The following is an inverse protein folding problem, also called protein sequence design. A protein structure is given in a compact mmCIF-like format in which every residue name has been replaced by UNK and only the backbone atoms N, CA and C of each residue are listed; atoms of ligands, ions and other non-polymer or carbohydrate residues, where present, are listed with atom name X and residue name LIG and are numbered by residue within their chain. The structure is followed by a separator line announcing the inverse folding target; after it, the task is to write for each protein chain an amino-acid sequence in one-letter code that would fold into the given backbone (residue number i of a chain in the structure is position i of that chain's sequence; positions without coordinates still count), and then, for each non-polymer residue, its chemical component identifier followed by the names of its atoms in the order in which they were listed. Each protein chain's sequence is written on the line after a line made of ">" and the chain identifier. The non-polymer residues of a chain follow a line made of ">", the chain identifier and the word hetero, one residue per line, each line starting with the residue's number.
data_IF_684155563016
#
_entry.id   IF_684155563016
#
_cell.length_a   1.000
_cell.length_b   1.000
_cell.length_c   1.000
_cell.angle_alpha   90.00
_cell.angle_beta   90.00
_cell.angle_gamma   90.00
#
_symmetry.space_group_name_H-M   'P 1'
#
loop_
_entity.id
_entity.type
_entity.pdbx_description
1 polymer ?
#
# COMPACT_ATOMS: atom_id res chain seq x y z
N UNK A 1 63.24 -16.62 30.01
CA UNK A 1 63.68 -16.17 29.29
C UNK A 1 62.87 -17.25 28.04
N UNK A 2 61.91 -16.43 26.71
CA UNK A 2 61.36 -14.99 26.55
C UNK A 2 60.71 -15.46 25.45
N UNK A 3 59.30 -14.77 25.88
CA UNK A 3 58.13 -15.14 24.80
C UNK A 3 58.05 -15.54 23.39
N UNK A 4 57.03 -15.71 22.94
CA UNK A 4 56.79 -15.41 21.90
C UNK A 4 55.18 -14.56 21.06
N UNK A 5 55.12 -12.76 21.42
CA UNK A 5 54.41 -12.27 20.87
C UNK A 5 55.00 -11.41 20.17
N UNK A 6 55.24 -11.92 18.56
CA UNK A 6 55.24 -11.32 17.87
C UNK A 6 54.84 -11.76 16.10
N UNK A 7 53.68 -12.51 16.67
CA UNK A 7 52.41 -12.26 15.42
C UNK A 7 51.29 -11.34 15.12
N UNK A 8 51.22 -10.95 16.40
CA UNK A 8 50.39 -9.64 16.62
C UNK A 8 50.01 -8.47 15.99
N UNK A 9 52.02 -7.87 16.09
CA UNK A 9 52.39 -7.16 15.91
C UNK A 9 53.09 -6.39 14.16
N UNK A 10 52.27 -6.96 13.21
CA UNK A 10 52.66 -7.19 11.94
C UNK A 10 50.97 -6.57 11.37
N UNK A 11 50.33 -7.05 11.79
CA UNK A 11 48.77 -6.65 11.60
C UNK A 11 48.47 -5.11 11.79
N UNK A 12 48.95 -4.71 12.75
CA UNK A 12 48.38 -3.67 13.19
C UNK A 12 49.83 -2.45 12.36
N UNK A 13 50.42 -2.43 12.45
CA UNK A 13 51.18 -1.47 11.45
C UNK A 13 51.17 -0.80 10.43
N UNK A 14 49.66 -1.46 9.85
CA UNK A 14 49.57 -1.11 8.14
C UNK A 14 48.23 -0.16 8.09
N UNK A 15 48.02 0.25 9.28
CA UNK A 15 46.61 1.32 9.75
C UNK A 15 47.43 2.77 9.75
N UNK A 16 48.57 3.22 9.56
CA UNK A 16 49.02 3.99 9.86
C UNK A 16 49.95 4.65 8.52
N UNK A 17 49.51 4.46 6.86
CA UNK A 17 49.82 5.18 5.99
C UNK A 17 48.70 5.78 5.01
N UNK A 18 48.35 7.12 5.08
CA UNK A 18 47.28 7.65 4.65
C UNK A 18 47.62 7.19 2.60
N UNK A 19 47.62 6.01 2.20
CA UNK A 19 48.14 5.80 0.57
C UNK A 19 46.81 5.45 -0.09
N UNK A 20 46.00 6.67 -0.51
CA UNK A 20 44.68 6.41 -1.11
C UNK A 20 45.06 5.48 -2.52
N UNK A 21 44.84 4.20 -1.86
CA UNK A 21 44.34 3.33 -2.97
C UNK A 21 43.02 3.28 -3.70
N UNK A 22 43.47 4.18 -4.73
CA UNK A 22 42.08 3.71 -6.01
C UNK A 22 42.09 2.57 -6.44
N UNK A 23 40.79 2.31 -6.19
CA UNK A 23 40.07 1.16 -6.74
C UNK A 23 39.90 1.44 -7.84
N UNK A 24 40.54 0.49 -8.94
CA UNK A 24 39.41 0.73 -10.18
C UNK A 24 38.34 0.04 -10.15
N UNK A 25 37.21 0.90 -10.19
CA UNK A 25 35.84 0.64 -9.94
C UNK A 25 35.47 0.13 -10.89
N UNK A 26 35.85 -1.45 -10.62
CA UNK A 26 34.49 -2.64 -11.81
C UNK A 26 33.45 -1.91 -11.64
N UNK A 27 32.86 -1.08 -12.18
CA UNK A 27 31.19 -1.05 -12.28
C UNK A 27 31.10 -2.69 -13.16
N UNK A 28 30.63 -3.35 -12.64
CA UNK A 28 29.74 -4.39 -12.89
C UNK A 28 28.40 -3.65 -13.28
N UNK A 29 28.28 -2.88 -14.19
CA UNK A 29 27.15 -2.61 -15.53
C UNK A 29 26.60 -4.10 -15.37
N UNK A 30 25.51 -4.22 -14.00
CA UNK A 30 24.17 -4.64 -14.51
C UNK A 30 23.60 -3.51 -15.40
N UNK A 31 23.62 -4.05 -16.78
CA UNK A 31 22.94 -3.13 -17.90
C UNK A 31 21.40 -4.42 -17.23
N UNK A 32 20.55 -4.06 -16.20
CA UNK A 32 19.20 -4.12 -16.57
C UNK A 32 18.73 -3.68 -17.91
N UNK A 33 19.42 -4.54 -18.69
CA UNK A 33 18.86 -5.16 -20.28
C UNK A 33 17.84 -5.72 -19.87
N UNK A 34 16.45 -5.16 -19.42
CA UNK A 34 15.14 -5.53 -19.59
C UNK A 34 14.63 -5.63 -21.08
N UNK A 35 15.20 -6.56 -22.08
CA UNK A 35 14.98 -7.04 -22.76
C UNK A 35 13.62 -7.69 -22.79
N UNK A 36 12.77 -7.15 -22.19
CA UNK A 36 11.06 -7.88 -22.52
C UNK A 36 11.34 -8.67 -23.66
N UNK A 37 11.48 -9.30 -23.94
CA UNK A 37 11.36 -10.53 -25.10
C UNK A 37 9.65 -10.74 -25.48
N UNK A 38 9.02 -9.62 -24.57
CA UNK A 38 7.40 -9.33 -25.40
C UNK A 38 6.96 -8.10 -24.96
N UNK A 39 7.45 -7.13 -25.86
CA UNK A 39 7.11 -5.90 -26.15
C UNK A 39 7.04 -5.75 -27.89
N UNK A 40 6.01 -6.74 -28.37
CA UNK A 40 5.53 -6.60 -29.50
C UNK A 40 4.52 -7.43 -29.52
N UNK A 41 3.45 -7.28 -28.71
CA UNK A 41 2.07 -7.63 -28.68
C UNK A 41 1.77 -6.08 -29.12
N UNK A 42 1.65 -5.78 -30.30
CA UNK A 42 0.86 -4.97 -30.98
C UNK A 42 -0.14 -5.14 -30.11
N UNK A 43 -0.88 -4.95 -29.37
CA UNK A 43 -2.14 -4.79 -28.99
C UNK A 43 -2.50 -4.08 -30.24
N UNK A 44 -3.91 -4.74 -31.06
CA UNK A 44 -4.62 -3.82 -31.73
C UNK A 44 -5.16 -2.90 -30.71
N UNK A 45 -4.78 -1.51 -31.52
CA UNK A 45 -5.99 -0.26 -30.65
C UNK A 45 -7.44 -0.49 -31.04
N UNK A 46 -8.36 -0.40 -29.53
CA UNK A 46 -9.28 -1.05 -29.54
C UNK A 46 -9.83 -0.20 -30.89
N UNK A 47 -10.08 -0.61 -32.05
CA UNK A 47 -11.26 0.27 -33.32
C UNK A 47 -12.10 1.17 -32.50
N UNK A 48 -11.68 2.37 -32.94
CA UNK A 48 -12.82 3.50 -32.76
C UNK A 48 -14.21 2.72 -32.92
N UNK A 49 -15.13 2.69 -32.55
CA UNK A 49 -16.36 2.41 -32.59
C UNK A 49 -16.63 3.41 -34.27
N UNK A 50 -16.58 2.12 -34.99
CA UNK A 50 -16.98 2.51 -36.93
C UNK A 50 -18.64 2.73 -36.59
N UNK A 51 -18.87 4.10 -36.53
CA UNK A 51 -20.40 4.91 -36.63
C UNK A 51 -21.27 3.72 -36.23
N UNK A 52 -22.09 4.74 -35.43
CA UNK A 52 -23.27 4.17 -34.74
C UNK A 52 -24.39 3.38 -35.48
N UNK A 53 -24.34 3.63 -36.86
CA UNK A 53 -25.45 3.85 -37.75
C UNK A 53 -25.56 2.54 -38.55
N UNK A 54 -24.96 1.25 -38.44
CA UNK A 54 -24.21 0.21 -39.02
C UNK A 54 -25.19 -1.28 -38.04
N UNK A 55 -26.59 -1.22 -38.14
CA UNK A 55 -27.07 -2.57 -37.72
C UNK A 55 -26.38 -4.04 -38.19
N UNK A 56 -25.62 -4.47 -37.63
CA UNK A 56 -25.00 -6.12 -37.67
C UNK A 56 -26.19 -6.88 -38.31
N UNK A 57 -27.44 -6.82 -38.74
CA UNK A 57 -27.87 -7.92 -39.73
C UNK A 57 -28.29 -6.58 -40.97
N UNK A 58 -27.66 -7.57 -42.50
CA UNK A 58 -27.96 -6.50 -43.44
C UNK A 58 -29.54 -7.20 -44.16
N UNK A 59 -30.58 -6.41 -43.40
CA UNK A 59 -31.74 -6.80 -43.78
C UNK A 59 -31.87 -5.11 -44.17
N UNK A 60 -32.42 -5.13 -45.76
CA UNK A 60 -32.17 -3.86 -46.54
C UNK A 60 -33.60 -3.65 -45.81
N UNK A 61 -32.99 -1.73 -45.36
CA UNK A 61 -34.37 -0.84 -44.73
C UNK A 61 -34.90 -0.75 -45.83
N UNK A 62 -36.64 -1.30 -45.27
CA UNK A 62 -37.73 -1.02 -46.44
C UNK A 62 -37.94 0.57 -46.46
N UNK A 63 -37.33 0.73 -47.66
CA UNK A 63 -37.97 2.58 -47.69
C UNK A 63 -39.66 2.21 -47.84
N UNK A 64 -39.97 2.77 -46.98
CA UNK A 64 -41.73 2.96 -46.88
C UNK A 64 -41.71 3.34 -48.00
N UNK A 65 -42.44 3.02 -48.77
CA UNK A 65 -43.01 3.95 -49.99
C UNK A 65 -43.73 4.65 -48.87
N UNK A 66 -43.69 6.46 -49.70
CA UNK A 66 -44.75 6.81 -49.36
C UNK A 66 -46.32 6.70 -50.07
N UNK A 67 -46.98 5.30 -50.46
CA UNK A 67 -47.91 5.49 -50.59
C UNK A 67 -48.78 4.92 -49.52
N UNK A 68 -48.93 6.26 -49.08
CA UNK A 68 -49.88 6.01 -47.76
C UNK A 68 -50.27 7.94 -48.16
N UNK A 69 -50.77 8.34 -49.44
CA UNK A 69 -51.13 9.79 -49.07
C UNK A 69 -52.39 9.71 -50.18
N UNK A 70 -52.92 8.69 -50.56
CA UNK A 70 -53.87 8.71 -52.23
C UNK A 70 -54.91 7.84 -51.85
N UNK A 71 -55.66 8.13 -50.58
CA UNK A 71 -56.94 7.57 -49.93
C UNK A 71 -57.64 8.69 -49.48
N UNK A 72 -58.42 9.11 -50.28
CA UNK A 72 -59.23 10.40 -49.02
C UNK A 72 -59.85 9.57 -48.31
N UNK A 73 -59.41 9.65 -47.35
CA UNK A 73 -60.16 9.53 -46.41
C UNK A 73 -61.91 9.60 -45.86
N UNK A 74 -62.86 8.58 -46.46
CA UNK A 74 -64.08 9.30 -46.14
C UNK A 74 -64.15 9.98 -44.96
N UNK A 75 -64.71 11.32 -45.02
CA UNK A 75 -65.33 11.70 -43.53
C UNK A 75 -66.52 11.59 -43.15
N UNK A 76 -66.92 9.95 -42.68
CA UNK A 76 -67.93 9.83 -42.04
C UNK A 76 -67.34 8.60 -40.98
N UNK A 77 -66.65 9.44 -39.79
CA UNK A 77 -67.43 9.06 -37.95
C UNK A 77 -66.72 10.33 -37.76
N UNK A 78 -67.42 11.30 -37.13
CA UNK A 78 -67.59 12.38 -36.23
C UNK A 78 -68.50 11.85 -35.50
N UNK A 79 -68.34 10.85 -34.49
CA UNK A 79 -69.29 10.47 -33.52
C UNK A 79 -69.04 9.07 -33.18
N UNK A 80 -67.93 8.88 -32.83
CA UNK A 80 -67.94 7.04 -31.86
C UNK A 80 -67.20 7.41 -30.88
N UNK A 81 -67.38 8.27 -29.79
CA UNK A 81 -67.18 8.39 -28.47
C UNK A 81 -67.69 6.82 -27.43
N UNK A 82 -68.49 6.08 -28.01
CA UNK A 82 -68.85 4.99 -27.62
C UNK A 82 -67.83 3.48 -28.23
N UNK A 83 -66.95 3.84 -28.91
CA UNK A 83 -66.03 2.48 -29.36
C UNK A 83 -64.94 2.42 -28.09
N UNK A 84 -65.49 1.11 -27.72
CA UNK A 84 -64.30 0.59 -26.54
C UNK A 84 -62.89 0.60 -27.22
N UNK A 85 -61.76 1.29 -26.71
CA UNK A 85 -60.97 1.63 -27.54
C UNK A 85 -60.05 0.37 -26.64
N UNK A 86 -59.53 -0.52 -27.37
CA UNK A 86 -58.78 -1.58 -26.94
C UNK A 86 -57.46 -1.32 -25.81
N UNK A 87 -58.08 -1.36 -24.09
CA UNK A 87 -57.04 -0.70 -23.14
C UNK A 87 -55.84 -1.12 -23.75
N UNK A 88 -54.22 -0.28 -23.42
CA UNK A 88 -53.58 -1.00 -23.34
C UNK A 88 -53.25 -1.71 -22.30
N UNK A 89 -52.90 -3.65 -22.32
CA UNK A 89 -52.43 -4.08 -21.55
C UNK A 89 -51.28 -3.61 -21.15
N UNK A 90 -50.96 -3.27 -19.72
CA UNK A 90 -49.71 -2.96 -18.83
C UNK A 90 -49.01 -4.30 -19.07
N UNK A 91 -48.04 -4.16 -20.03
CA UNK A 91 -46.60 -5.51 -20.52
C UNK A 91 -45.94 -5.99 -18.72
N UNK A 92 -46.66 -7.45 -18.18
CA UNK A 92 -46.21 -8.07 -16.89
C UNK A 92 -44.77 -7.72 -16.37
N UNK A 93 -43.53 -7.77 -17.47
CA UNK A 93 -42.15 -7.65 -17.39
C UNK A 93 -42.20 -5.88 -17.21
N UNK A 94 -42.67 -4.94 -17.91
CA UNK A 94 -42.47 -3.53 -17.36
C UNK A 94 -43.45 -3.54 -16.26
N UNK A 95 -44.53 -3.69 -15.78
CA UNK A 95 -45.00 -3.47 -14.47
C UNK A 95 -44.04 -3.85 -13.54
N UNK A 96 -43.87 -4.68 -13.56
CA UNK A 96 -42.97 -5.53 -12.72
C UNK A 96 -41.49 -4.48 -12.34
N UNK A 97 -41.63 -3.32 -10.99
CA UNK A 97 -40.45 -2.52 -11.08
C UNK A 97 -38.99 -3.60 -10.16
N UNK A 98 -39.42 -4.87 -9.91
CA UNK A 98 -38.63 -5.78 -9.14
C UNK A 98 -37.85 -6.45 -10.22
N UNK A 99 -38.42 -6.71 -11.41
CA UNK A 99 -37.97 -7.39 -12.68
C UNK A 99 -37.12 -6.57 -13.32
N UNK A 100 -37.42 -5.53 -13.45
CA UNK A 100 -36.29 -4.54 -14.51
C UNK A 100 -35.88 -3.72 -13.54
N UNK A 101 -35.30 -4.07 -12.24
CA UNK A 101 -34.44 -3.58 -11.14
C UNK A 101 -33.48 -4.80 -11.14
N UNK A 102 -33.38 -6.36 -11.25
CA UNK A 102 -33.00 -7.07 -11.40
C UNK A 102 -32.18 -6.96 -12.67
N UNK A 103 -32.67 -7.10 -13.93
CA UNK A 103 -32.17 -7.10 -15.55
C UNK A 103 -31.04 -5.75 -15.43
N UNK A 104 -31.78 -4.73 -14.70
CA UNK A 104 -30.43 -3.72 -14.70
C UNK A 104 -29.47 -3.98 -13.85
N UNK A 105 -29.86 -4.22 -12.83
CA UNK A 105 -28.63 -5.16 -12.28
C UNK A 105 -27.63 -5.71 -12.75
N UNK A 106 -27.96 -7.10 -13.08
CA UNK A 106 -27.55 -8.10 -14.09
C UNK A 106 -26.46 -7.39 -14.98
N UNK A 107 -27.42 -6.39 -15.71
CA UNK A 107 -26.43 -5.60 -16.71
C UNK A 107 -25.08 -4.92 -15.77
N UNK A 108 -25.92 -3.87 -14.95
CA UNK A 108 -24.49 -3.30 -14.47
C UNK A 108 -23.50 -3.86 -13.74
N UNK A 109 -23.37 -5.09 -13.19
CA UNK A 109 -22.63 -6.20 -13.00
C UNK A 109 -21.91 -6.78 -13.43
N UNK A 110 -22.63 -7.19 -15.21
CA UNK A 110 -21.72 -7.86 -16.12
C UNK A 110 -20.67 -6.67 -16.69
N UNK A 111 -21.43 -5.46 -16.34
CA UNK A 111 -20.71 -4.09 -16.97
C UNK A 111 -19.67 -3.68 -16.17
N UNK A 112 -19.84 -4.51 -15.03
CA UNK A 112 -18.38 -3.65 -13.67
C UNK A 112 -17.32 -5.14 -13.48
N UNK A 113 -17.70 -6.29 -14.58
CA UNK A 113 -17.19 -7.50 -14.47
C UNK A 113 -17.00 -7.80 -12.84
N UNK A 114 -18.11 -7.60 -12.40
CA UNK A 114 -18.55 -7.93 -10.98
C UNK A 114 -19.98 -9.16 -11.64
N UNK A 115 -19.14 -10.36 -12.14
CA UNK A 115 -19.95 -11.17 -12.67
C UNK A 115 -20.25 -11.99 -11.72
N UNK A 116 -21.61 -12.90 -11.21
CA UNK A 116 -21.84 -13.79 -10.39
C UNK A 116 -21.13 -15.23 -11.58
N UNK A 117 -20.07 -14.78 -12.41
CA UNK A 117 -19.40 -15.96 -13.09
C UNK A 117 -18.47 -16.56 -11.93
N UNK A 118 -18.61 -17.56 -12.00
CA UNK A 118 -17.77 -18.33 -11.28
C UNK A 118 -16.25 -18.36 -12.40
N UNK A 119 -15.54 -17.75 -11.80
CA UNK A 119 -13.95 -17.70 -12.76
C UNK A 119 -14.01 -18.64 -12.45
N UNK A 120 -13.41 -19.04 -13.56
CA UNK A 120 -13.10 -20.72 -14.12
C UNK A 120 -11.75 -21.34 -13.13
N UNK A 121 -11.93 -22.14 -12.56
CA UNK A 121 -11.43 -22.37 -11.17
C UNK A 121 -10.19 -22.41 -11.06
N UNK A 122 -9.31 -22.21 -11.74
CA UNK A 122 -7.59 -21.65 -12.25
C UNK A 122 -7.45 -20.37 -11.77
N UNK A 123 -8.49 -19.57 -12.17
CA UNK A 123 -8.65 -17.79 -12.64
C UNK A 123 -8.60 -17.73 -11.06
N UNK A 124 -9.75 -18.46 -10.41
CA UNK A 124 -9.78 -18.08 -8.80
C UNK A 124 -8.86 -18.34 -8.26
N UNK A 125 -7.69 -19.64 -8.61
CA UNK A 125 -6.86 -20.10 -7.35
C UNK A 125 -5.65 -19.08 -7.84
N UNK A 126 -5.62 -18.49 -9.04
CA UNK A 126 -4.23 -17.86 -9.36
C UNK A 126 -4.93 -16.40 -8.60
N UNK A 127 -6.15 -15.60 -8.85
CA UNK A 127 -6.03 -14.44 -7.87
C UNK A 127 -5.90 -14.89 -6.38
N UNK A 128 -6.53 -15.73 -5.97
CA UNK A 128 -6.38 -16.27 -4.58
C UNK A 128 -5.27 -16.11 -3.69
N UNK A 129 -3.79 -16.60 -4.31
CA UNK A 129 -2.86 -17.11 -4.54
C UNK A 129 -1.88 -16.08 -4.33
N UNK A 130 -2.43 -15.08 -5.58
CA UNK A 130 -1.75 -13.43 -5.88
C UNK A 130 -2.22 -12.48 -4.56
N UNK A 131 -3.58 -12.59 -3.93
CA UNK A 131 -4.28 -12.19 -2.72
C UNK A 131 -3.34 -12.68 -1.13
N UNK A 132 -3.29 -13.49 -0.91
CA UNK A 132 -2.63 -14.46 0.15
C UNK A 132 -0.91 -14.09 0.19
N UNK A 133 -0.17 -14.28 -1.21
CA UNK A 133 0.93 -13.37 -1.33
C UNK A 133 1.31 -11.87 -0.71
N UNK A 134 -0.17 -11.15 -1.04
CA UNK A 134 0.22 -9.47 -0.70
C UNK A 134 -0.16 -9.33 0.70
N UNK A 135 -1.22 -10.57 1.51
CA UNK A 135 -1.52 -10.60 2.38
C UNK A 135 -0.38 -11.05 3.61
N UNK A 136 0.38 -12.02 3.03
CA UNK A 136 1.66 -12.51 3.65
C UNK A 136 2.89 -11.52 3.48
N UNK A 137 3.04 -10.68 2.60
CA UNK A 137 3.92 -9.76 2.52
C UNK A 137 3.49 -8.32 3.29
N UNK A 138 2.31 -7.79 3.44
CA UNK A 138 1.91 -7.34 4.22
C UNK A 138 1.71 -7.22 6.03
N UNK A 139 1.54 -8.69 6.39
CA UNK A 139 1.76 -9.11 7.79
C UNK A 139 3.13 -9.31 8.22
N UNK A 140 4.36 -9.64 7.27
CA UNK A 140 5.30 -9.52 7.76
C UNK A 140 6.12 -8.12 7.88
N UNK A 141 5.71 -7.16 7.16
CA UNK A 141 5.85 -6.18 7.32
C UNK A 141 5.26 -5.33 8.26
N UNK A 142 4.60 -5.25 8.46
CA UNK A 142 3.60 -4.64 9.85
C UNK A 142 4.28 -5.86 11.06
N UNK A 143 4.91 -6.82 11.33
CA UNK A 143 5.52 -7.64 11.97
C UNK A 143 7.00 -6.81 12.30
N UNK A 144 7.81 -6.60 11.17
CA UNK A 144 8.73 -5.60 11.49
C UNK A 144 8.14 -4.39 11.71
N UNK A 145 7.35 -3.60 11.22
CA UNK A 145 7.14 -2.23 11.53
C UNK A 145 6.88 -1.84 13.20
N UNK A 146 6.18 -3.62 13.83
CA UNK A 146 5.95 -3.07 15.06
C UNK A 146 6.67 -3.61 16.28
N UNK A 147 7.79 -4.63 15.48
CA UNK A 147 9.14 -4.72 16.17
C UNK A 147 10.25 -3.27 16.60
N UNK A 148 9.74 -2.85 15.40
CA UNK A 148 10.61 -1.10 14.91
C UNK A 148 10.06 -0.30 16.29
N UNK A 149 8.44 -0.28 15.95
CA UNK A 149 7.65 0.23 16.98
C UNK A 149 7.68 0.41 18.47
N UNK A 150 8.62 -0.93 18.68
CA UNK A 150 8.51 -1.72 20.47
C UNK A 150 9.90 -1.05 21.11
N UNK A 151 10.73 -1.15 20.09
CA UNK A 151 12.06 -0.56 20.54
C UNK A 151 12.26 1.29 20.40
N UNK A 152 11.18 1.42 19.72
CA UNK A 152 11.00 3.40 19.93
C UNK A 152 10.26 3.45 20.69
N UNK A 153 9.47 3.14 21.82
CA UNK A 153 8.54 2.68 22.77
C UNK A 153 9.60 2.73 24.12
N UNK A 154 10.91 1.43 23.95
CA UNK A 154 11.91 1.51 24.63
C UNK A 154 12.54 2.22 24.49
N UNK A 155 13.39 2.77 23.61
CA UNK A 155 14.15 3.91 23.57
C UNK A 155 13.51 5.47 24.27
N UNK A 156 12.07 5.55 24.21
CA UNK A 156 11.50 6.86 24.85
C UNK A 156 11.20 6.58 26.04
N UNK A 157 11.10 5.50 26.93
CA UNK A 157 11.63 5.20 27.79
C UNK A 157 12.90 5.24 28.79
N UNK A 158 13.48 4.56 27.75
CA UNK A 158 14.61 5.41 28.61
C UNK A 158 15.40 6.58 28.53
N UNK A 159 15.22 7.78 27.62
CA UNK A 159 15.16 8.90 27.31
C UNK A 159 14.61 9.37 28.47
N UNK A 160 13.21 9.16 28.59
CA UNK A 160 12.52 9.52 30.18
C UNK A 160 13.43 9.65 30.85
N UNK A 161 14.10 8.11 31.69
CA UNK A 161 14.54 7.67 32.76
C UNK A 161 15.68 8.98 32.80
N UNK A 162 15.99 9.20 31.94
CA UNK A 162 17.64 9.98 31.93
C UNK A 162 17.54 11.11 32.19
N UNK A 163 16.40 11.60 31.59
CA UNK A 163 16.09 12.73 31.95
C UNK A 163 15.48 13.36 33.50
N UNK A 164 15.03 12.33 33.87
CA UNK A 164 14.50 12.00 34.96
C UNK A 164 15.87 12.40 36.64
N UNK A 165 16.82 11.43 35.98
CA UNK A 165 17.99 11.40 36.73
C UNK A 165 19.27 12.06 36.54
N UNK A 166 18.96 12.82 35.46
CA UNK A 166 19.94 14.46 34.96
C UNK A 166 18.88 15.63 36.00
N UNK A 167 17.78 15.48 35.54
CA UNK A 167 17.20 16.80 36.72
C UNK A 167 17.15 16.72 37.95
N UNK A 168 17.49 15.08 38.29
CA UNK A 168 17.51 14.36 40.03
C UNK A 168 19.09 15.35 40.35
N UNK A 169 20.17 14.88 39.51
CA UNK A 169 21.07 15.61 39.53
C UNK A 169 21.61 16.98 39.78
N UNK A 170 21.12 17.74 38.75
CA UNK A 170 20.94 18.91 38.64
C UNK A 170 20.30 19.23 39.99
N UNK A 171 19.14 19.25 40.91
CA UNK A 171 18.60 19.07 42.02
C UNK A 171 19.71 18.97 43.14
N UNK A 172 20.33 17.78 43.46
CA UNK A 172 21.56 17.81 44.61
C UNK A 172 23.02 18.58 44.38
N UNK A 173 23.07 18.28 42.54
CA UNK A 173 23.67 19.33 42.59
C UNK A 173 23.75 21.30 43.25
N UNK A 174 22.65 21.46 42.90
CA UNK A 174 22.19 22.85 43.46
C UNK A 174 22.09 23.06 44.87
N UNK A 175 21.44 22.33 45.74
CA UNK A 175 21.71 21.63 47.00
C UNK A 175 22.58 21.33 47.51
N UNK A 176 23.59 20.87 46.59
CA UNK A 176 25.52 21.30 47.34
C UNK A 176 25.65 21.97 47.30
N UNK A 177 25.81 22.67 46.07
CA UNK A 177 26.19 24.52 45.99
C UNK A 177 25.35 25.21 46.55
N UNK A 178 24.56 25.15 46.70
CA UNK A 178 23.42 26.05 48.26
C UNK A 178 23.83 25.34 49.61
N UNK A 179 25.04 24.46 49.74
CA UNK A 179 25.42 24.08 51.22
C UNK A 179 26.23 24.27 51.37
N UNK A 180 26.63 24.85 52.98
CA UNK A 180 27.77 25.70 53.28
C UNK A 180 29.23 24.97 53.17
N UNK A 181 30.30 25.78 52.85
CA UNK A 181 31.70 25.15 52.30
C UNK A 181 31.58 24.20 53.72
N UNK A 182 31.85 24.67 54.99
CA UNK A 182 32.33 23.76 56.03
C UNK A 182 31.59 22.24 56.00
N UNK A 183 30.38 22.08 55.34
CA UNK A 183 29.84 20.63 54.97
C UNK A 183 30.34 19.96 53.98
N UNK A 184 30.99 21.02 52.96
CA UNK A 184 31.75 19.61 51.98
C UNK A 184 33.10 19.61 52.27
N UNK A 185 33.47 20.22 53.06
CA UNK A 185 34.91 20.05 53.41
C UNK A 185 34.79 18.78 54.28
N UNK A 186 33.83 18.86 55.05
CA UNK A 186 33.98 17.93 56.30
C UNK A 186 33.00 16.18 55.21
N UNK A 187 32.41 16.12 54.53
CA UNK A 187 32.28 15.30 53.90
C UNK A 187 33.31 14.79 53.06
N UNK A 188 33.97 15.52 52.24
CA UNK A 188 35.51 15.12 51.48
C UNK A 188 36.57 14.35 52.40
N UNK A 189 36.19 15.03 53.92
CA UNK A 189 37.69 14.77 54.81
C UNK A 189 37.09 13.18 55.27
N UNK A 190 35.41 12.92 54.99
CA UNK A 190 34.66 11.28 55.33
C UNK A 190 35.28 10.69 54.30
N UNK A 191 34.77 10.88 52.93
CA UNK A 191 35.20 10.21 51.56
C UNK A 191 36.66 9.57 51.86
N UNK A 192 37.77 10.63 51.99
CA UNK A 192 39.22 9.99 51.97
C UNK A 192 39.72 9.31 53.33
N UNK A 193 38.54 9.35 54.40
CA UNK A 193 39.31 8.86 55.43
C UNK A 193 38.81 7.30 55.50
N UNK A 194 37.89 7.04 54.55
CA UNK A 194 37.04 5.50 54.58
C UNK A 194 38.36 5.25 53.37
N UNK A 195 39.01 6.21 52.45
CA UNK A 195 39.63 5.03 51.29
C UNK A 195 41.16 4.85 52.24
N UNK A 196 41.44 5.35 52.87
CA UNK A 196 42.43 5.40 53.56
C UNK A 196 42.64 4.41 54.05
N UNK A 197 41.48 3.38 55.16
CA UNK A 197 41.48 2.77 55.73
C UNK A 197 41.47 1.05 55.00
N UNK A 198 41.15 1.06 53.78
CA UNK A 198 41.32 -0.56 52.88
C UNK A 198 42.82 -1.06 52.85
N UNK A 199 44.08 -0.87 52.83
CA UNK A 199 45.10 -1.01 52.76
C UNK A 199 45.96 -1.39 53.82
N UNK A 200 45.60 -1.76 54.89
CA UNK A 200 46.30 -2.60 55.93
C UNK A 200 45.76 -3.41 56.44
N UNK A 201 46.11 -4.64 55.51
CA UNK A 201 46.15 -6.48 55.91
C UNK A 201 47.60 -6.88 55.54
N UNK A 202 47.97 -7.48 56.36
CA UNK A 202 49.33 -7.80 56.83
C UNK A 202 49.24 -9.71 56.51
#
# INVERSE_FOLDING_TARGET
>A
MSEPVLFHYLSISQFITGQSFLLPSSHIVFSLSSASAYADIQWEQPHQPRNPDRDPFDYPHREIPPLASYTPQPDYMTGDDDLIKPKKMINPVKSSKSHQELHRELLMNHKRGIGVENKPELQRVLEERKREQIIKQKKQDEEARRKISQLEHELLKRHQKLDELEKEQARLEDSNCSAPEFIKVKENLRRTSLASSGEKEV
#
